data_IF_232791910667
#
_entry.id   IF_232791910667
#
_cell.length_a   1.000
_cell.length_b   1.000
_cell.length_c   1.000
_cell.angle_alpha   90.00
_cell.angle_beta   90.00
_cell.angle_gamma   90.00
#
_symmetry.space_group_name_H-M   'P 1'
#
loop_
_entity.id
_entity.type
_entity.pdbx_description
1 polymer ?
#
# COMPACT_ATOMS: atom_id res chain seq x y z
N UNK A 1 -6.83 37.81 7.20
CA UNK A 1 -6.42 36.36 7.11
C UNK A 1 -6.56 35.75 8.25
N UNK A 2 -5.50 36.04 9.43
CA UNK A 2 -5.85 35.80 10.53
C UNK A 2 -7.53 35.49 11.57
N UNK A 3 -8.29 36.31 11.47
CA UNK A 3 -9.31 36.71 11.33
C UNK A 3 -10.71 36.07 9.91
N UNK A 4 -9.53 35.80 9.37
CA UNK A 4 -11.39 35.09 8.14
C UNK A 4 -10.45 33.89 8.34
N UNK A 5 -9.45 32.78 8.57
CA UNK A 5 -9.50 31.54 9.22
C UNK A 5 -9.67 31.06 10.62
N UNK A 6 -10.22 32.08 11.86
CA UNK A 6 -10.99 31.78 12.95
C UNK A 6 -12.48 31.96 12.50
N UNK A 7 -13.10 32.87 11.10
CA UNK A 7 -14.43 32.76 10.91
C UNK A 7 -14.67 31.12 10.26
N UNK A 8 -13.54 31.06 9.47
CA UNK A 8 -13.57 29.10 8.66
C UNK A 8 -13.96 28.46 9.65
N UNK A 9 -13.12 28.35 10.98
CA UNK A 9 -13.24 26.89 12.22
C UNK A 9 -14.79 27.49 12.87
N UNK A 10 -14.79 28.57 12.68
CA UNK A 10 -16.57 28.78 13.62
C UNK A 10 -17.72 28.59 12.51
N UNK A 11 -17.21 28.08 11.55
CA UNK A 11 -18.96 28.47 10.08
C UNK A 11 -19.47 26.51 10.84
N UNK A 12 -20.47 26.67 11.50
CA UNK A 12 -21.15 25.45 11.44
C UNK A 12 -21.62 25.15 10.00
N UNK A 13 -20.88 24.08 9.73
CA UNK A 13 -21.03 23.35 8.50
C UNK A 13 -22.68 23.58 8.41
N UNK A 14 -22.77 23.97 7.31
CA UNK A 14 -24.11 24.74 6.96
C UNK A 14 -25.03 22.65 6.77
N UNK A 15 -25.83 22.93 7.12
CA UNK A 15 -26.76 21.42 6.96
C UNK A 15 -27.20 20.97 5.52
N UNK A 16 -26.84 21.84 4.94
CA UNK A 16 -26.94 21.61 3.27
C UNK A 16 -25.79 21.86 2.70
N UNK A 17 -24.87 21.31 2.46
CA UNK A 17 -23.24 21.13 1.94
C UNK A 17 -23.76 21.00 0.51
N UNK A 18 -24.76 20.11 0.44
CA UNK A 18 -25.32 19.61 -0.94
C UNK A 18 -25.75 21.21 -1.83
N UNK A 19 -26.65 22.06 -0.87
CA UNK A 19 -26.75 23.52 -1.43
C UNK A 19 -25.41 24.20 -2.38
N UNK A 20 -24.15 23.47 -1.41
CA UNK A 20 -22.67 24.77 -1.78
C UNK A 20 -22.68 24.00 -3.25
N UNK A 21 -22.56 22.63 -3.09
CA UNK A 21 -21.86 21.73 -4.34
C UNK A 21 -22.59 21.81 -5.66
N UNK A 22 -24.25 22.16 -5.66
CA UNK A 22 -25.13 22.81 -6.38
C UNK A 22 -25.23 23.67 -6.87
N UNK A 23 -24.68 25.06 -5.94
CA UNK A 23 -24.28 26.55 -6.33
C UNK A 23 -22.68 26.38 -7.47
N UNK A 24 -22.12 25.63 -6.98
CA UNK A 24 -21.34 25.19 -7.72
C UNK A 24 -21.02 24.61 -9.00
N UNK A 25 -22.24 23.93 -9.60
CA UNK A 25 -22.77 23.29 -10.70
C UNK A 25 -22.44 21.57 -10.68
N UNK A 26 -22.76 21.44 -9.36
CA UNK A 26 -22.79 19.77 -9.02
C UNK A 26 -21.12 19.58 -8.67
N UNK A 27 -20.81 18.23 -7.79
CA UNK A 27 -19.36 17.82 -8.11
C UNK A 27 -18.38 18.11 -8.44
N UNK A 28 -18.67 17.42 -10.35
CA UNK A 28 -17.75 17.54 -10.83
C UNK A 28 -17.04 18.95 -11.44
N UNK A 29 -17.91 20.27 -11.73
CA UNK A 29 -17.89 21.33 -11.32
C UNK A 29 -16.86 22.16 -10.51
N UNK A 30 -17.35 21.53 -8.98
CA UNK A 30 -16.42 22.12 -7.82
C UNK A 30 -14.98 21.61 -8.41
N UNK A 31 -14.89 19.96 -8.45
CA UNK A 31 -13.58 19.37 -8.57
C UNK A 31 -12.90 19.29 -9.82
N UNK A 32 -13.24 20.12 -10.89
CA UNK A 32 -12.95 20.88 -11.88
C UNK A 32 -12.15 22.35 -11.22
N UNK A 33 -12.77 22.93 -10.67
CA UNK A 33 -12.55 24.28 -10.07
C UNK A 33 -11.41 24.31 -9.31
N UNK A 34 -11.71 23.37 -8.24
CA UNK A 34 -10.49 23.38 -6.81
C UNK A 34 -9.44 23.03 -7.71
N UNK A 35 -9.42 21.88 -8.53
CA UNK A 35 -7.80 21.23 -9.06
C UNK A 35 -7.19 22.47 -9.99
N UNK A 36 -8.65 23.28 -11.18
CA UNK A 36 -7.68 24.00 -11.85
C UNK A 36 -7.13 25.23 -11.32
N UNK A 37 -7.46 25.93 -9.97
CA UNK A 37 -7.34 27.00 -8.88
C UNK A 37 -6.07 26.69 -8.22
N UNK A 38 -6.05 25.07 -7.73
CA UNK A 38 -4.63 25.05 -7.20
C UNK A 38 -3.45 24.83 -8.02
N UNK A 39 -3.80 24.10 -9.50
CA UNK A 39 -2.62 24.15 -10.64
C UNK A 39 -2.03 25.91 -11.04
N UNK A 40 -3.16 26.62 -10.83
CA UNK A 40 -2.81 27.94 -11.28
C UNK A 40 -1.86 28.61 -10.62
N UNK A 41 -2.43 28.42 -9.20
CA UNK A 41 -1.94 29.20 -8.15
C UNK A 41 -0.43 28.34 -7.79
N UNK A 42 -0.12 26.79 -7.96
CA UNK A 42 0.73 26.61 -7.83
C UNK A 42 1.93 26.92 -9.06
N UNK A 43 1.51 27.45 -10.27
CA UNK A 43 2.22 27.37 -11.36
C UNK A 43 2.68 28.65 -11.36
N UNK A 44 1.71 29.73 -10.47
CA UNK A 44 2.46 31.15 -10.21
C UNK A 44 2.70 31.68 -8.91
N UNK A 45 3.45 31.44 -8.46
CA UNK A 45 3.80 31.37 -7.02
C UNK A 45 4.17 32.90 -6.42
N UNK A 46 4.72 34.17 -8.10
CA UNK A 46 4.73 35.15 -7.28
C UNK A 46 3.68 36.08 -7.24
N UNK A 47 2.52 35.58 -7.36
CA UNK A 47 1.01 36.12 -6.95
C UNK A 47 0.64 36.22 -5.55
N UNK A 48 1.24 37.32 -4.91
CA UNK A 48 0.72 37.67 -3.01
C UNK A 48 -0.35 36.89 -3.15
N UNK A 49 -1.39 36.31 -4.19
CA UNK A 49 -2.51 35.46 -3.23
C UNK A 49 -2.24 33.98 -3.33
N UNK A 50 -1.66 33.87 -4.14
CA UNK A 50 -1.40 32.30 -4.24
C UNK A 50 -0.88 31.73 -3.12
N UNK A 51 0.05 32.20 -2.39
CA UNK A 51 -0.16 30.92 -0.79
C UNK A 51 -1.53 31.50 -0.07
N UNK A 52 -1.81 32.82 0.25
CA UNK A 52 -3.09 32.23 0.85
C UNK A 52 -4.44 31.64 -0.09
N UNK A 53 -4.26 31.61 -1.28
CA UNK A 53 -5.33 30.82 -2.21
C UNK A 53 -4.99 29.42 -2.01
N UNK A 54 -4.07 28.69 -1.87
CA UNK A 54 -3.56 27.55 -1.48
C UNK A 54 -3.83 27.18 0.05
N UNK A 55 -3.71 28.04 0.70
CA UNK A 55 -3.82 27.98 2.39
C UNK A 55 -5.12 27.60 2.03
N UNK A 56 -6.13 28.74 1.51
CA UNK A 56 -7.56 28.44 1.56
C UNK A 56 -8.58 27.17 0.96
N UNK A 57 -7.65 26.93 0.12
CA UNK A 57 -8.30 25.87 -0.30
C UNK A 57 -7.64 24.36 0.28
N UNK A 58 -6.53 24.53 1.12
CA UNK A 58 -6.12 23.20 1.75
C UNK A 58 -6.84 23.30 3.10
N UNK A 59 -7.43 24.27 3.58
CA UNK A 59 -8.15 24.05 4.98
C UNK A 59 -9.56 24.05 4.20
N UNK A 60 -10.42 24.21 2.85
CA UNK A 60 -11.25 23.87 2.21
C UNK A 60 -11.55 22.39 2.75
N UNK A 61 -10.10 21.75 1.51
CA UNK A 61 -10.62 20.08 1.30
C UNK A 61 -10.33 19.32 3.04
N UNK A 62 -9.35 20.16 3.79
CA UNK A 62 -9.16 19.82 5.16
C UNK A 62 -10.37 19.37 6.08
N UNK A 63 -11.50 20.38 5.84
CA UNK A 63 -12.83 20.90 6.17
C UNK A 63 -13.34 19.69 5.65
N UNK A 64 -13.72 19.54 4.49
CA UNK A 64 -14.34 18.77 3.58
C UNK A 64 -14.29 17.24 3.53
N UNK A 65 -12.58 17.48 3.89
CA UNK A 65 -12.70 15.87 4.43
C UNK A 65 -13.15 15.08 5.60
N UNK A 66 -13.09 16.16 6.67
CA UNK A 66 -13.56 15.83 8.00
C UNK A 66 -15.39 15.76 8.12
N UNK A 67 -15.67 16.13 7.00
CA UNK A 67 -17.58 16.47 6.93
C UNK A 67 -17.96 15.78 5.86
N UNK A 68 -17.51 15.50 5.00
CA UNK A 68 -17.87 15.16 3.42
C UNK A 68 -17.89 13.72 3.33
N UNK A 69 -19.33 12.86 3.09
CA UNK A 69 -18.96 11.44 2.88
C UNK A 69 -17.79 10.59 2.61
N UNK A 70 -16.81 9.93 2.82
CA UNK A 70 -15.68 9.43 2.63
C UNK A 70 -15.72 9.49 0.87
N UNK A 71 -17.00 8.16 0.71
CA UNK A 71 -17.22 8.10 -0.74
C UNK A 71 -16.78 9.22 -1.98
N UNK A 72 -16.66 10.68 -1.83
CA UNK A 72 -16.22 12.01 -2.57
C UNK A 72 -15.25 11.90 -2.70
N UNK A 73 -14.19 12.17 -1.98
CA UNK A 73 -12.61 11.83 -2.37
C UNK A 73 -12.19 11.27 -2.95
N UNK A 74 -12.37 9.65 -3.55
CA UNK A 74 -11.45 9.09 -4.14
C UNK A 74 -11.86 10.03 -5.99
N UNK A 75 -13.16 10.59 -6.02
CA UNK A 75 -13.61 11.30 -7.32
C UNK A 75 -12.58 12.19 -7.51
N UNK A 76 -12.92 13.36 -6.25
CA UNK A 76 -11.85 14.43 -5.91
C UNK A 76 -10.37 14.17 -6.50
N UNK A 77 -10.03 13.05 -5.95
CA UNK A 77 -8.68 12.42 -6.20
C UNK A 77 -8.33 11.73 -7.84
N UNK A 78 -9.67 11.69 -8.71
CA UNK A 78 -9.30 11.10 -9.40
C UNK A 78 -9.10 12.51 -10.82
N UNK A 79 -9.57 13.89 -10.59
CA UNK A 79 -9.30 14.89 -11.07
C UNK A 79 -8.13 15.16 -11.47
N UNK A 80 -7.33 14.91 -10.62
CA UNK A 80 -5.68 14.98 -10.37
C UNK A 80 -5.11 15.94 -9.35
N UNK A 81 -5.96 15.71 -8.38
CA UNK A 81 -5.45 17.03 -7.28
C UNK A 81 -4.09 17.23 -6.73
N UNK A 82 -3.94 15.66 -6.77
CA UNK A 82 -2.63 15.28 -5.96
C UNK A 82 -0.83 16.15 -6.63
N UNK A 83 -1.26 16.51 -7.55
CA UNK A 83 0.22 17.36 -8.41
C UNK A 83 0.42 18.46 -8.20
N UNK A 84 -0.93 19.30 -7.81
CA UNK A 84 -0.69 20.89 -7.17
C UNK A 84 -0.58 20.90 -5.81
N UNK A 85 -1.06 20.02 -4.82
CA UNK A 85 -0.83 20.04 -3.96
C UNK A 85 0.82 19.58 -3.45
N UNK A 86 1.46 18.73 -4.24
CA UNK A 86 2.83 18.51 -4.00
C UNK A 86 3.53 19.69 -4.49
N UNK A 87 3.09 20.18 -5.66
CA UNK A 87 3.63 22.04 -6.12
C UNK A 87 3.82 22.32 -5.12
N UNK A 88 2.41 22.45 -3.91
CA UNK A 88 2.18 23.82 -3.38
C UNK A 88 2.93 23.58 -2.50
N UNK A 89 3.37 22.64 -1.59
CA UNK A 89 4.44 22.30 -0.82
C UNK A 89 5.59 23.01 -0.93
N UNK A 90 6.28 23.33 -2.00
CA UNK A 90 7.54 23.73 -2.86
C UNK A 90 7.33 25.30 -2.87
N UNK A 91 6.17 25.89 -2.81
CA UNK A 91 5.79 27.53 -2.79
C UNK A 91 5.47 27.69 -1.78
N UNK A 92 4.87 26.99 -0.78
CA UNK A 92 4.36 27.93 0.81
C UNK A 92 5.37 28.01 1.87
N UNK A 93 6.37 26.62 1.70
CA UNK A 93 7.21 26.25 2.77
C UNK A 93 8.39 27.79 3.28
N UNK A 94 8.55 28.22 2.42
CA UNK A 94 9.93 29.39 2.12
C UNK A 94 9.22 30.94 2.98
N UNK A 95 7.89 30.69 2.57
CA UNK A 95 6.99 31.75 3.43
C UNK A 95 6.87 31.60 4.51
N UNK A 96 5.97 30.65 4.50
CA UNK A 96 5.66 30.17 6.37
C UNK A 96 6.46 30.14 7.26
N UNK A 97 7.93 30.11 6.66
CA UNK A 97 9.04 30.10 8.05
C UNK A 97 9.04 31.75 8.35
N UNK A 98 8.92 32.82 7.45
CA UNK A 98 9.23 34.05 7.21
C UNK A 98 8.12 34.93 8.08
N UNK A 99 7.00 34.29 8.51
CA UNK A 99 5.92 35.46 9.04
C UNK A 99 4.78 34.27 9.85
N UNK A 100 4.66 33.97 10.90
CA UNK A 100 4.12 33.54 12.02
C UNK A 100 3.00 33.26 12.17
N UNK A 101 2.13 34.35 11.24
CA UNK A 101 0.71 34.46 10.82
C UNK A 101 -0.32 33.93 9.44
N UNK A 102 0.99 33.25 8.81
CA UNK A 102 0.67 32.42 7.88
C UNK A 102 0.81 30.67 8.14
N UNK A 103 -0.58 30.12 8.28
CA UNK A 103 -0.65 28.52 8.01
C UNK A 103 -1.11 27.61 7.45
N UNK A 104 -0.71 28.10 6.21
CA UNK A 104 -0.59 27.05 5.18
C UNK A 104 0.37 25.94 5.45
N UNK A 105 1.64 25.76 5.37
CA UNK A 105 2.48 25.13 5.37
C UNK A 105 1.73 23.24 6.25
N UNK A 106 1.42 23.19 7.19
CA UNK A 106 0.91 22.54 7.77
C UNK A 106 -0.14 21.82 7.53
N UNK A 107 -1.25 22.80 7.00
CA UNK A 107 -2.48 22.45 6.45
C UNK A 107 -2.18 21.30 5.37
N UNK A 108 -1.08 22.30 4.60
CA UNK A 108 -0.75 21.48 2.66
C UNK A 108 -0.15 19.95 3.23
N UNK A 109 0.45 20.04 4.11
CA UNK A 109 1.15 18.38 4.28
C UNK A 109 0.37 17.88 5.13
N UNK A 110 -0.63 17.80 5.97
CA UNK A 110 -1.75 16.84 6.87
C UNK A 110 -2.45 16.79 5.57
N UNK A 111 -3.28 17.72 4.67
CA UNK A 111 -4.44 17.51 3.81
C UNK A 111 -3.58 16.19 2.74
N UNK A 112 -2.56 16.79 2.45
CA UNK A 112 -1.57 15.40 1.45
C UNK A 112 -1.78 14.26 2.02
N UNK A 113 -0.95 14.13 3.21
CA UNK A 113 -0.76 12.75 4.11
C UNK A 113 -2.28 12.33 4.16
N UNK A 114 -3.10 13.12 4.36
CA UNK A 114 -4.66 12.18 4.29
C UNK A 114 -4.94 11.91 3.12
N UNK A 115 -4.81 12.24 2.02
CA UNK A 115 -5.32 11.80 0.96
C UNK A 115 -4.68 10.82 0.15
N UNK A 116 -3.01 10.54 0.48
CA UNK A 116 -2.49 9.75 0.26
C UNK A 116 -3.04 7.78 0.46
N UNK A 117 -3.56 8.79 1.77
CA UNK A 117 -4.25 7.03 2.60
C UNK A 117 -5.65 7.07 2.27
N UNK A 118 -6.18 7.61 1.07
CA UNK A 118 -7.76 7.09 0.71
C UNK A 118 -7.97 6.41 -0.31
N UNK A 119 -8.83 5.08 0.22
CA UNK A 119 -8.66 3.74 -1.34
C UNK A 119 -8.55 4.70 -2.27
N UNK A 120 -7.82 3.68 -3.30
CA UNK A 120 -6.92 2.42 -3.45
C UNK A 120 -5.83 3.07 -2.97
N UNK A 121 -5.47 4.07 -2.52
CA UNK A 121 -3.96 4.56 -1.85
C UNK A 121 -2.71 4.85 -3.05
N UNK A 122 -2.51 3.74 -3.62
CA UNK A 122 -1.40 3.58 -4.63
C UNK A 122 -1.41 4.42 -5.99
N UNK A 123 -2.64 4.58 -6.38
CA UNK A 123 -2.48 5.72 -7.36
C UNK A 123 -1.73 6.83 -7.30
N UNK A 124 -2.79 7.84 -5.88
CA UNK A 124 -2.32 8.83 -5.15
C UNK A 124 -1.17 8.76 -4.96
N UNK A 125 -0.24 8.06 -4.13
CA UNK A 125 1.09 8.10 -4.59
C UNK A 125 1.81 7.96 -5.39
N UNK A 126 1.62 7.45 -6.56
CA UNK A 126 2.23 7.25 -7.74
C UNK A 126 2.19 8.66 -8.40
N UNK A 127 0.84 8.99 -8.36
CA UNK A 127 0.63 10.64 -9.03
C UNK A 127 1.77 11.94 -7.91
N UNK A 128 1.65 11.47 -6.59
CA UNK A 128 3.08 12.28 -5.62
C UNK A 128 4.31 12.10 -6.06
N UNK A 129 5.05 10.95 -6.04
CA UNK A 129 6.14 11.17 -6.60
C UNK A 129 6.42 11.59 -8.02
N UNK A 130 5.52 11.14 -8.60
CA UNK A 130 6.07 11.95 -10.97
C UNK A 130 5.91 13.63 -10.28
N UNK A 131 5.10 14.07 -9.20
CA UNK A 131 5.13 15.53 -9.30
C UNK A 131 6.11 15.92 -8.34
N UNK A 132 6.61 14.93 -8.28
CA UNK A 132 8.25 15.33 -7.25
C UNK A 132 8.22 15.13 -5.46
N UNK A 133 7.01 14.82 -4.63
CA UNK A 133 6.93 14.82 -3.71
C UNK A 133 8.19 14.59 -2.85
N UNK A 134 9.24 13.62 -3.47
CA UNK A 134 10.52 12.84 -2.63
C UNK A 134 10.87 14.10 -2.85
N UNK A 135 11.35 15.00 -3.77
CA UNK A 135 12.41 16.14 -3.44
C UNK A 135 11.87 17.10 -2.71
N UNK A 136 10.27 17.45 -2.49
CA UNK A 136 9.46 18.29 -1.62
C UNK A 136 10.36 17.30 0.18
N UNK A 137 9.79 16.45 0.57
CA UNK A 137 10.14 16.29 1.77
C UNK A 137 11.77 15.99 1.54
N UNK A 138 12.52 15.50 1.06
CA UNK A 138 14.10 16.17 1.20
C UNK A 138 14.27 17.59 1.69
N UNK A 139 14.09 18.59 0.50
CA UNK A 139 14.60 19.74 0.73
C UNK A 139 13.98 20.19 2.39
N UNK A 140 12.84 20.24 2.81
CA UNK A 140 12.33 20.55 4.17
C UNK A 140 12.96 19.64 5.15
N UNK A 141 12.70 18.72 5.22
CA UNK A 141 13.47 17.69 6.37
C UNK A 141 15.03 17.71 6.80
N UNK A 142 15.34 18.60 4.84
CA UNK A 142 16.62 19.14 5.31
C UNK A 142 17.05 20.38 6.20
N UNK A 143 15.48 21.30 6.40
CA UNK A 143 15.92 22.55 6.54
C UNK A 143 15.53 22.40 8.41
N UNK A 144 16.79 23.11 9.02
CA UNK A 144 17.21 23.11 10.24
C UNK A 144 15.92 24.18 10.88
N UNK A 145 15.23 23.13 12.23
CA UNK A 145 14.40 23.73 13.04
C UNK A 145 12.32 23.61 12.72
N UNK A 146 12.88 23.27 11.50
CA UNK A 146 11.39 22.81 10.61
C UNK A 146 10.76 21.41 11.58
N UNK A 147 11.85 20.43 11.45
CA UNK A 147 11.58 18.69 12.55
C UNK A 147 11.41 18.83 14.40
N UNK A 148 12.54 20.09 14.57
CA UNK A 148 12.64 19.90 15.84
C UNK A 148 11.46 21.17 16.94
N UNK A 149 11.36 21.90 15.85
CA UNK A 149 10.69 23.10 16.86
C UNK A 149 9.16 23.51 15.90
N UNK A 150 9.08 22.44 14.66
CA UNK A 150 7.88 22.88 13.97
C UNK A 150 6.65 22.62 14.59
N UNK A 151 5.34 23.34 14.09
CA UNK A 151 4.37 22.60 14.46
C UNK A 151 3.94 21.34 14.70
N UNK A 152 3.29 21.06 15.50
CA UNK A 152 3.08 19.31 15.52
C UNK A 152 2.40 18.62 14.42
N UNK A 153 1.89 19.58 13.57
CA UNK A 153 0.79 18.81 12.13
C UNK A 153 2.45 18.65 11.12
N UNK A 154 3.33 19.24 11.19
CA UNK A 154 4.35 19.23 10.21
C UNK A 154 5.57 18.02 10.83
N UNK A 155 6.13 18.18 12.29
CA UNK A 155 6.84 16.81 13.26
C UNK A 155 6.41 15.84 13.07
N UNK A 156 4.76 15.71 12.97
CA UNK A 156 3.73 14.00 13.12
C UNK A 156 3.56 13.98 11.64
N UNK A 157 3.13 14.40 10.59
CA UNK A 157 3.22 14.27 9.23
C UNK A 157 4.36 13.77 8.49
N UNK A 158 5.25 14.52 8.63
CA UNK A 158 6.84 14.19 7.72
C UNK A 158 7.41 12.82 7.82
N UNK A 159 7.08 12.51 9.62
CA UNK A 159 7.65 10.63 9.58
C UNK A 159 6.69 9.68 8.97
N UNK A 160 5.33 10.31 9.39
CA UNK A 160 4.38 9.44 9.13
C UNK A 160 4.42 9.03 7.60
N UNK A 161 4.71 9.94 6.78
CA UNK A 161 4.72 9.99 5.19
C UNK A 161 6.06 8.63 5.14
N UNK A 162 7.24 9.25 5.69
CA UNK A 162 8.60 8.32 5.77
C UNK A 162 8.52 6.80 6.27
N UNK A 163 7.95 7.14 7.51
CA UNK A 163 8.05 5.28 8.51
C UNK A 163 6.11 4.56 7.73
N UNK A 164 5.47 5.01 7.45
CA UNK A 164 4.12 4.47 7.13
C UNK A 164 3.59 4.49 5.76
N UNK A 165 3.49 5.60 5.02
CA UNK A 165 2.48 6.30 3.62
C UNK A 165 3.23 5.11 2.89
N UNK A 166 4.56 5.70 2.15
CA UNK A 166 5.57 5.56 1.51
C UNK A 166 6.26 3.83 1.79
N UNK A 167 6.37 3.81 2.30
CA UNK A 167 6.70 2.27 2.64
C UNK A 167 5.76 1.16 3.12
N UNK A 168 4.30 1.59 2.97
CA UNK A 168 3.70 0.31 2.86
C UNK A 168 2.69 0.45 1.36
N UNK A 169 3.16 1.75 0.60
CA UNK A 169 3.05 1.64 -0.55
C UNK A 169 3.67 1.09 -1.74
N UNK A 170 4.87 0.41 -0.95
CA UNK A 170 5.90 -0.10 -1.75
C UNK A 170 5.71 -2.03 -2.02
N UNK A 171 4.69 -2.15 -1.42
CA UNK A 171 4.11 -3.50 -2.28
C UNK A 171 3.78 -3.65 -3.52
N UNK A 172 3.17 -2.36 -4.32
CA UNK A 172 3.01 -2.09 -5.44
C UNK A 172 3.68 -1.46 -6.37
N UNK A 173 3.70 -2.45 -7.60
CA UNK A 173 4.47 -2.90 -8.80
C UNK A 173 5.13 -0.81 -9.45
N UNK A 174 3.73 -0.43 -9.85
CA UNK A 174 4.08 1.06 -10.21
C UNK A 174 4.92 2.03 -9.35
N UNK A 175 4.93 1.72 -7.95
CA UNK A 175 4.88 2.97 -6.75
C UNK A 175 6.49 2.35 -6.49
N UNK A 176 7.33 1.23 -7.00
CA UNK A 176 8.09 0.50 -6.82
C UNK A 176 9.30 1.07 -7.73
N UNK A 177 8.37 1.18 -9.01
CA UNK A 177 8.87 1.87 -10.00
C UNK A 177 9.30 3.51 -10.15
N UNK A 178 8.05 3.95 -9.89
CA UNK A 178 7.98 5.66 -9.75
C UNK A 178 9.22 5.95 -9.03
N UNK A 179 9.06 5.06 -7.50
CA UNK A 179 10.28 5.43 -6.17
C UNK A 179 11.67 5.44 -6.62
N UNK A 180 11.69 4.41 -7.53
CA UNK A 180 13.43 4.24 -8.04
C UNK A 180 13.45 5.47 -8.84
N UNK A 181 12.79 5.80 -9.31
CA UNK A 181 13.38 7.50 -10.51
C UNK A 181 13.09 8.33 -9.48
N UNK A 182 12.49 8.37 -8.63
CA UNK A 182 12.46 9.57 -7.49
C UNK A 182 13.76 9.48 -6.67
N UNK A 183 13.73 8.33 -6.52
CA UNK A 183 15.38 8.26 -5.48
C UNK A 183 16.22 8.76 -6.34
N UNK A 184 16.53 8.51 -7.83
CA UNK A 184 17.82 8.39 -8.99
C UNK A 184 17.58 10.25 -8.88
N UNK A 185 16.40 10.64 -8.55
CA UNK A 185 16.64 12.32 -9.17
C UNK A 185 16.39 13.19 -8.00
N UNK A 186 17.21 12.49 -6.95
CA UNK A 186 17.28 13.30 -5.05
C UNK A 186 18.93 13.05 -4.95
N UNK A 187 19.12 14.59 -4.94
CA UNK A 187 20.18 14.73 -4.43
C UNK A 187 20.84 14.16 -2.95
N UNK A 188 21.25 12.92 -3.04
CA UNK A 188 21.09 12.13 -1.03
C UNK A 188 22.00 12.99 -0.54
N UNK A 189 22.03 13.33 0.89
CA UNK A 189 22.31 13.92 1.74
C UNK A 189 23.59 12.77 1.96
N UNK A 190 24.35 14.16 2.41
CA UNK A 190 26.22 12.70 2.60
C UNK A 190 25.37 12.58 4.28
N UNK A 191 26.28 11.73 5.06
CA UNK A 191 26.12 11.56 6.31
C UNK A 191 26.16 12.91 7.36
N UNK A 192 26.82 13.48 6.93
CA UNK A 192 27.32 14.74 7.66
C UNK A 192 26.60 16.02 6.92
N UNK A 193 25.42 15.80 6.47
CA UNK A 193 24.44 16.73 6.32
C UNK A 193 23.62 16.91 7.51
N UNK A 194 22.53 18.31 6.92
CA UNK A 194 21.58 19.07 7.20
C UNK A 194 20.65 17.81 8.17
N UNK A 195 20.07 16.94 7.30
CA UNK A 195 19.45 15.87 7.37
C UNK A 195 19.80 15.25 8.17
N UNK A 196 20.99 14.91 8.58
CA UNK A 196 21.60 13.63 9.32
C UNK A 196 20.95 14.08 11.10
N UNK A 197 20.91 15.37 11.34
CA UNK A 197 20.56 16.18 12.27
C UNK A 197 19.10 16.34 12.59
N UNK A 198 18.35 15.73 11.48
CA UNK A 198 16.81 16.55 11.58
C UNK A 198 15.79 15.26 12.21
N UNK A 199 16.62 14.10 12.79
CA UNK A 199 15.87 12.68 13.15
C UNK A 199 15.17 11.81 11.76
N UNK A 200 15.31 12.61 10.74
CA UNK A 200 14.25 11.91 9.76
C UNK A 200 15.51 10.85 8.96
N UNK A 201 16.64 11.48 9.43
CA UNK A 201 17.86 10.20 8.36
C UNK A 201 17.68 8.73 8.75
N UNK A 202 17.12 8.66 9.80
CA UNK A 202 17.10 6.78 9.90
C UNK A 202 15.64 6.33 9.10
N UNK A 203 14.91 7.36 8.99
CA UNK A 203 13.50 6.84 8.16
C UNK A 203 14.01 7.08 6.63
N UNK A 204 14.39 8.17 6.31
CA UNK A 204 14.92 7.84 4.99
C UNK A 204 15.60 6.57 4.41
N UNK A 205 16.72 6.43 5.94
CA UNK A 205 17.92 5.04 5.47
C UNK A 205 16.86 3.77 4.97
N UNK A 206 15.68 3.50 6.20
CA UNK A 206 14.90 2.43 6.39
C UNK A 206 14.62 2.58 4.99
N UNK A 207 13.24 3.41 4.55
CA UNK A 207 12.77 3.76 3.46
C UNK A 207 13.65 3.21 1.43
N UNK A 208 14.91 3.98 1.99
CA UNK A 208 16.09 3.34 0.81
C UNK A 208 16.05 1.82 1.10
N UNK A 209 16.45 1.26 2.28
CA UNK A 209 16.39 0.25 2.16
C UNK A 209 15.64 -1.24 1.61
N UNK A 210 14.00 -0.09 2.41
CA UNK A 210 13.45 -1.16 1.59
C UNK A 210 13.00 -1.24 0.26
N UNK A 211 12.99 0.37 -0.59
CA UNK A 211 13.09 0.32 -1.35
C UNK A 211 14.02 -0.77 -2.40
N UNK A 212 15.13 -0.73 -1.96
CA UNK A 212 16.46 -1.54 -2.55
C UNK A 212 15.97 -2.93 -2.51
N UNK A 213 15.27 -3.09 -1.44
CA UNK A 213 15.32 -4.97 -1.48
C UNK A 213 13.83 -5.45 -2.53
N UNK A 214 12.91 -4.62 -2.30
CA UNK A 214 11.39 -4.21 -2.95
C UNK A 214 12.22 -4.28 -4.93
N UNK A 215 13.08 -3.63 -5.10
CA UNK A 215 13.78 -3.14 -6.43
C UNK A 215 14.42 -4.46 -6.47
N UNK A 216 15.41 -5.65 -5.41
CA UNK A 216 15.88 -6.38 -6.15
C UNK A 216 14.64 -8.10 -6.61
N UNK A 217 14.03 -7.98 -5.94
CA UNK A 217 12.16 -8.60 -5.81
C UNK A 217 11.78 -8.05 -7.60
N UNK A 218 11.91 -6.89 -7.67
CA UNK A 218 11.44 -6.79 -9.20
C UNK A 218 12.20 -7.26 -10.22
N UNK A 219 13.23 -7.35 -10.10
CA UNK A 219 14.54 -7.40 -11.26
C UNK A 219 14.34 -8.59 -11.44
N UNK A 220 14.18 -9.55 -10.01
CA UNK A 220 14.49 -11.35 -10.10
C UNK A 220 12.81 -11.31 -11.10
N UNK A 221 11.81 -11.15 -10.67
CA UNK A 221 10.74 -11.07 -11.40
C UNK A 221 10.48 -10.87 -12.93
N UNK A 222 11.13 -9.84 -13.07
CA UNK A 222 11.42 -9.23 -14.72
C UNK A 222 12.44 -10.27 -15.40
N UNK A 223 13.22 -10.80 -14.70
CA UNK A 223 14.64 -10.93 -15.63
C UNK A 223 14.16 -13.06 -15.54
N UNK A 224 13.70 -13.54 -14.72
CA UNK A 224 12.98 -14.89 -14.91
C UNK A 224 12.09 -15.07 -15.68
N UNK A 225 11.58 -14.60 -15.64
CA UNK A 225 9.76 -14.18 -16.67
C UNK A 225 8.87 -14.90 -15.76
N UNK A 226 7.16 -15.31 -15.99
CA UNK A 226 6.81 -15.92 -15.14
C UNK A 226 6.67 -16.90 -14.63
N UNK A 227 7.04 -17.46 -13.98
CA UNK A 227 6.98 -18.27 -12.55
C UNK A 227 5.91 -19.15 -13.32
N UNK A 228 5.71 -20.33 -13.96
CA UNK A 228 5.13 -21.48 -13.97
C UNK A 228 4.07 -21.55 -12.69
N UNK A 229 2.58 -21.51 -12.83
CA UNK A 229 2.13 -21.49 -11.97
C UNK A 229 1.86 -22.90 -11.03
N UNK A 230 2.31 -23.98 -11.64
CA UNK A 230 2.66 -25.37 -11.22
C UNK A 230 3.50 -26.34 -11.88
N UNK A 231 4.31 -26.02 -12.51
CA UNK A 231 5.17 -26.81 -13.52
C UNK A 231 6.47 -27.22 -12.92
N UNK A 232 6.98 -28.22 -12.60
CA UNK A 232 8.55 -28.01 -12.18
C UNK A 232 9.39 -28.14 -13.15
N UNK A 233 9.22 -26.94 -14.36
CA UNK A 233 10.06 -27.11 -15.23
C UNK A 233 10.05 -25.32 -15.70
N UNK A 234 11.03 -25.03 -15.00
CA UNK A 234 11.41 -23.22 -15.60
C UNK A 234 11.54 -23.14 -16.92
N UNK A 235 10.90 -22.36 -17.59
CA UNK A 235 11.57 -22.17 -18.92
C UNK A 235 12.19 -20.72 -19.11
N UNK A 236 13.30 -20.64 -19.55
CA UNK A 236 13.80 -18.98 -19.73
C UNK A 236 12.81 -18.37 -20.53
N UNK A 237 11.78 -19.22 -21.29
CA UNK A 237 11.17 -18.21 -23.06
C UNK A 237 9.56 -17.95 -22.06
N UNK A 238 9.22 -17.01 -22.60
CA UNK A 238 7.69 -17.21 -21.71
C UNK A 238 6.78 -17.65 -22.84
N UNK A 239 6.88 -17.78 -23.80
CA UNK A 239 6.10 -18.24 -24.69
C UNK A 239 6.32 -19.76 -24.61
N UNK A 240 6.54 -20.24 -24.38
CA UNK A 240 6.85 -22.01 -23.76
C UNK A 240 5.73 -22.68 -22.92
N UNK A 241 4.90 -21.32 -21.90
CA UNK A 241 4.03 -21.82 -21.03
C UNK A 241 2.57 -21.34 -21.96
N UNK A 242 1.81 -22.62 -21.60
CA UNK A 242 0.59 -22.56 -22.12
C UNK A 242 -0.19 -21.53 -21.00
N UNK A 243 -1.13 -20.80 -21.58
CA UNK A 243 -2.06 -19.96 -20.49
C UNK A 243 -3.52 -20.55 -20.34
N UNK A 244 -3.93 -20.97 -19.30
CA UNK A 244 -5.33 -21.05 -18.97
C UNK A 244 -6.06 -20.16 -20.45
N UNK A 245 -6.93 -21.35 -21.03
CA UNK A 245 -7.82 -19.71 -21.84
C UNK A 245 -8.77 -19.38 -21.58
N UNK A 246 -9.75 -19.75 -20.31
CA UNK A 246 -10.58 -18.94 -19.63
C UNK A 246 -9.91 -17.73 -18.86
N UNK A 247 -9.29 -17.98 -17.79
CA UNK A 247 -8.99 -16.99 -16.71
C UNK A 247 -7.03 -16.48 -17.15
N UNK A 248 -6.53 -17.11 -18.35
CA UNK A 248 -5.29 -16.59 -18.28
C UNK A 248 -4.38 -16.50 -16.85
N UNK A 249 -4.41 -16.88 -16.25
CA UNK A 249 -3.96 -16.56 -14.77
C UNK A 249 -2.69 -17.77 -14.57
N UNK A 250 -2.76 -19.04 -14.66
CA UNK A 250 -2.67 -20.06 -15.10
C UNK A 250 -1.46 -20.22 -16.11
N UNK A 251 -0.59 -20.57 -16.10
CA UNK A 251 0.21 -20.89 -16.68
C UNK A 251 1.62 -22.52 -16.85
N UNK A 252 1.18 -23.01 -17.74
CA UNK A 252 1.40 -24.77 -17.82
C UNK A 252 2.68 -24.56 -18.79
N UNK A 253 3.32 -25.61 -18.55
CA UNK A 253 4.29 -26.28 -19.70
C UNK A 253 4.21 -27.26 -20.45
N UNK A 254 2.69 -27.61 -20.09
CA UNK A 254 2.00 -28.77 -21.20
C UNK A 254 0.71 -28.96 -20.72
N UNK A 255 0.44 -29.24 -21.76
CA UNK A 255 -1.00 -29.41 -21.66
C UNK A 255 -1.55 -30.46 -20.57
N UNK A 256 -0.50 -31.68 -20.54
CA UNK A 256 -0.47 -32.65 -19.22
C UNK A 256 -0.96 -31.78 -17.67
N UNK A 257 0.36 -30.54 -17.64
CA UNK A 257 0.03 -29.67 -16.65
C UNK A 257 -1.11 -29.29 -16.40
N UNK A 258 -1.82 -28.47 -17.41
CA UNK A 258 -2.85 -28.01 -17.47
C UNK A 258 -4.36 -28.75 -17.18
N UNK A 259 -4.68 -30.16 -17.70
CA UNK A 259 -5.35 -31.15 -17.54
C UNK A 259 -5.47 -31.66 -16.02
N UNK A 260 -4.35 -32.08 -15.37
CA UNK A 260 -3.57 -31.95 -13.91
C UNK A 260 -4.19 -31.46 -12.86
N UNK A 261 -4.11 -29.77 -13.00
CA UNK A 261 -4.54 -28.76 -12.50
C UNK A 261 -5.85 -28.58 -12.39
N UNK A 262 -6.61 -28.80 -14.02
CA UNK A 262 -8.02 -28.75 -13.76
C UNK A 262 -8.26 -29.96 -13.22
N UNK A 263 -8.60 -31.15 -13.04
CA UNK A 263 -8.58 -31.85 -12.55
C UNK A 263 -9.24 -31.64 -10.87
N UNK A 264 -7.78 -30.91 -10.62
CA UNK A 264 -7.46 -31.11 -8.94
C UNK A 264 -7.65 -29.60 -8.34
N UNK A 265 -8.71 -28.76 -9.05
CA UNK A 265 -9.22 -27.61 -8.23
C UNK A 265 -9.25 -26.56 -9.22
N UNK A 266 -8.26 -26.13 -10.09
CA UNK A 266 -8.45 -25.28 -11.28
C UNK A 266 -9.97 -24.74 -11.89
N UNK A 267 -10.21 -25.57 -12.10
CA UNK A 267 -11.96 -25.44 -13.46
C UNK A 267 -13.14 -24.63 -12.01
N UNK A 268 -12.80 -24.73 -11.15
CA UNK A 268 -13.55 -24.16 -9.84
C UNK A 268 -12.44 -22.45 -10.04
N UNK A 269 -11.83 -22.51 -9.28
CA UNK A 269 -10.42 -20.97 -9.40
C UNK A 269 -10.26 -20.64 -10.75
N UNK A 270 -10.59 -21.08 -11.68
CA UNK A 270 -11.31 -19.89 -13.44
C UNK A 270 -11.63 -19.53 -13.17
N UNK A 271 -12.81 -19.99 -12.50
CA UNK A 271 -14.35 -19.68 -12.95
C UNK A 271 -14.60 -18.23 -11.82
N UNK A 272 -14.07 -18.42 -10.26
CA UNK A 272 -14.04 -17.54 -9.58
C UNK A 272 -12.84 -16.30 -10.10
N UNK A 273 -11.82 -17.10 -10.76
CA UNK A 273 -10.68 -16.06 -11.28
C UNK A 273 -11.49 -14.62 -12.41
N UNK A 274 -12.63 -15.49 -13.25
CA UNK A 274 -13.32 -14.72 -14.59
C UNK A 274 -14.43 -14.13 -13.64
N UNK A 275 -15.15 -14.65 -12.66
CA UNK A 275 -15.78 -13.75 -11.92
C UNK A 275 -15.62 -12.47 -11.09
N UNK A 276 -14.09 -12.29 -10.28
CA UNK A 276 -13.81 -11.28 -9.76
C UNK A 276 -12.85 -10.62 -10.96
N UNK A 277 -12.59 -10.95 -12.04
CA UNK A 277 -12.52 -10.00 -13.32
C UNK A 277 -13.69 -9.02 -13.78
N UNK A 278 -14.97 -9.70 -13.77
CA UNK A 278 -16.44 -9.05 -13.67
C UNK A 278 -16.53 -8.44 -12.49
N UNK A 279 -16.20 -8.81 -10.97
CA UNK A 279 -16.67 -8.08 -10.08
C UNK A 279 -15.52 -7.01 -9.59
N UNK A 280 -14.32 -6.98 -10.08
CA UNK A 280 -13.33 -6.11 -9.56
C UNK A 280 -12.90 -6.16 -8.49
N UNK A 281 -13.29 -7.24 -7.23
CA UNK A 281 -13.10 -7.22 -5.66
C UNK A 281 -12.24 -6.28 -5.27
N UNK A 282 -10.97 -5.86 -5.77
CA UNK A 282 -9.77 -5.47 -5.10
C UNK A 282 -9.88 -4.50 -5.82
N UNK A 283 -10.43 -4.45 -7.44
CA UNK A 283 -10.33 -2.77 -8.14
C UNK A 283 -8.39 -2.60 -8.84
N UNK A 284 -7.55 -3.88 -8.35
CA UNK A 284 -5.73 -4.08 -8.84
C UNK A 284 -5.90 -4.55 -9.93
N UNK A 285 -5.05 -3.59 -10.90
CA UNK A 285 -4.68 -4.13 -11.97
C UNK A 285 -4.15 -5.70 -11.93
N UNK A 286 -3.98 -6.79 -13.09
CA UNK A 286 -3.74 -7.99 -13.14
C UNK A 286 -2.13 -7.67 -12.81
N UNK A 287 -1.27 -7.10 -12.79
CA UNK A 287 0.05 -6.83 -12.99
C UNK A 287 0.61 -6.92 -11.28
N UNK A 288 -0.46 -6.29 -10.60
CA UNK A 288 0.21 -5.95 -9.14
C UNK A 288 0.09 -7.58 -8.15
N UNK A 289 -1.24 -7.97 -8.81
CA UNK A 289 -1.61 -9.23 -8.13
C UNK A 289 -0.36 -10.33 -8.26
N UNK A 290 0.03 -10.21 -9.62
CA UNK A 290 1.23 -10.89 -9.97
C UNK A 290 2.55 -10.83 -8.69
N UNK A 291 2.50 -9.42 -8.75
CA UNK A 291 3.94 -8.93 -8.06
C UNK A 291 3.83 -8.70 -6.89
N UNK A 292 2.84 -8.83 -6.53
CA UNK A 292 2.13 -9.31 -4.85
C UNK A 292 2.72 -10.45 -4.53
N UNK A 293 1.91 -11.69 -5.38
CA UNK A 293 2.33 -13.10 -4.69
C UNK A 293 3.80 -13.50 -4.96
N UNK A 294 4.67 -12.46 -5.87
CA UNK A 294 5.83 -13.31 -6.26
C UNK A 294 6.47 -12.48 -4.64
N UNK A 295 6.43 -10.95 -4.39
CA UNK A 295 7.05 -10.74 -3.12
C UNK A 295 6.36 -11.35 -1.98
N UNK A 296 4.99 -11.73 -1.52
CA UNK A 296 4.99 -13.13 -0.93
C UNK A 296 5.28 -14.14 -1.18
N UNK A 297 5.92 -15.12 -2.19
CA UNK A 297 6.43 -16.20 -1.91
C UNK A 297 8.10 -15.82 -1.53
N UNK A 298 8.31 -14.62 -2.02
CA UNK A 298 10.01 -14.50 -1.47
C UNK A 298 9.70 -13.86 -0.54
N UNK A 299 9.34 -13.25 0.69
CA UNK A 299 9.50 -13.29 1.66
C UNK A 299 9.05 -14.44 2.71
N UNK A 300 8.14 -15.63 2.01
CA UNK A 300 8.11 -16.84 2.49
C UNK A 300 9.41 -17.33 2.49
N UNK A 301 10.20 -17.26 1.43
CA UNK A 301 11.03 -18.41 1.04
C UNK A 301 12.12 -17.51 2.20
N UNK A 302 13.00 -16.22 2.69
CA UNK A 302 13.21 -15.40 3.72
C UNK A 302 13.13 -16.12 4.45
N UNK A 303 12.02 -16.14 5.14
CA UNK A 303 11.44 -16.07 6.58
C UNK A 303 11.06 -17.93 6.79
N UNK A 304 11.52 -18.69 5.85
CA UNK A 304 10.42 -20.66 6.11
C UNK A 304 11.23 -20.61 7.21
N UNK A 305 11.96 -20.21 7.97
CA UNK A 305 12.84 -20.96 9.32
C UNK A 305 11.77 -20.27 10.68
N UNK A 306 11.95 -18.77 10.56
CA UNK A 306 11.02 -18.54 11.62
C UNK A 306 9.44 -18.69 11.49
N UNK A 307 8.78 -18.44 10.24
CA UNK A 307 7.29 -19.28 10.26
C UNK A 307 7.41 -20.63 10.22
N UNK A 308 7.86 -21.82 9.78
CA UNK A 308 8.07 -23.25 10.41
C UNK A 308 8.08 -23.45 12.15
N UNK A 309 9.04 -22.64 12.58
CA UNK A 309 8.97 -22.46 14.19
C UNK A 309 7.48 -22.26 14.98
N UNK A 310 6.74 -20.87 14.53
CA UNK A 310 5.78 -20.16 14.75
C UNK A 310 4.45 -21.45 14.37
N UNK A 311 4.35 -22.00 12.96
CA UNK A 311 3.84 -23.47 12.86
C UNK A 311 3.85 -23.99 13.87
N UNK A 312 5.01 -24.70 13.99
CA UNK A 312 5.09 -26.15 14.91
C UNK A 312 4.53 -25.46 16.63
N UNK A 313 5.00 -24.40 17.27
CA UNK A 313 4.43 -23.84 18.56
C UNK A 313 2.73 -23.69 18.42
N UNK A 314 2.09 -23.02 17.24
CA UNK A 314 0.53 -23.02 17.15
C UNK A 314 -0.04 -24.03 17.34
N UNK A 315 0.57 -25.83 16.15
CA UNK A 315 0.27 -26.66 16.43
C UNK A 315 0.33 -27.40 17.87
N UNK A 316 1.25 -27.31 18.56
CA UNK A 316 1.78 -27.87 19.47
C UNK A 316 0.52 -27.76 20.52
N UNK A 317 0.24 -26.37 20.45
CA UNK A 317 -1.17 -25.58 21.33
C UNK A 317 -2.53 -25.52 20.82
N UNK A 318 -2.35 -26.13 19.30
CA UNK A 318 -3.99 -26.16 18.94
C UNK A 318 -3.72 -27.38 17.66
N UNK A 319 -3.73 -28.72 18.06
CA UNK A 319 -3.64 -29.53 17.23
C UNK A 319 -4.51 -29.81 16.31
N UNK A 320 -6.01 -29.55 16.53
CA UNK A 320 -7.00 -29.70 15.79
C UNK A 320 -7.53 -28.11 14.94
N UNK A 321 -7.00 -27.21 15.19
CA UNK A 321 -6.87 -25.83 14.83
C UNK A 321 -6.11 -25.85 13.47
N UNK A 322 -7.25 -25.31 11.76
CA UNK A 322 -6.13 -25.26 10.71
C UNK A 322 -5.81 -23.66 11.00
N UNK A 323 -4.61 -23.45 10.80
CA UNK A 323 -3.57 -22.86 10.63
C UNK A 323 -3.32 -21.21 9.87
N UNK A 324 -3.30 -20.66 9.34
CA UNK A 324 -3.16 -19.16 8.68
C UNK A 324 -1.47 -18.80 8.78
N UNK A 325 -0.88 -18.92 7.93
CA UNK A 325 0.61 -17.81 8.17
C UNK A 325 0.35 -16.52 7.41
N UNK A 326 0.23 -15.63 8.47
CA UNK A 326 -0.36 -13.61 7.64
C UNK A 326 0.74 -12.91 7.86
N UNK A 327 1.12 -12.45 6.44
CA UNK A 327 2.07 -10.94 5.81
C UNK A 327 1.28 -10.01 6.23
N UNK A 328 2.08 -9.15 7.31
CA UNK A 328 1.63 -8.15 7.46
C UNK A 328 2.14 -7.23 6.50
N UNK A 329 2.56 -6.16 5.96
CA UNK A 329 2.93 -5.43 5.16
C UNK A 329 2.03 -3.97 5.85
N UNK A 330 1.31 -3.54 6.46
CA UNK A 330 0.99 -2.30 7.05
C UNK A 330 1.92 -1.46 7.30
N UNK A 331 3.09 -1.98 8.14
CA UNK A 331 4.13 -1.15 8.54
C UNK A 331 5.24 -0.89 7.38
N UNK A 332 4.72 -1.64 6.20
CA UNK A 332 6.15 -1.80 4.72
C UNK A 332 6.85 -2.99 4.54
N UNK A 333 7.74 -2.94 6.19
CA UNK A 333 8.66 -4.01 5.91
C UNK A 333 7.35 -5.19 6.65
N UNK A 334 7.72 -6.28 6.24
CA UNK A 334 6.73 -7.78 6.50
C UNK A 334 6.85 -8.72 7.77
N UNK A 335 5.41 -8.06 8.46
CA UNK A 335 5.68 -8.70 9.76
C UNK A 335 5.11 -10.38 9.46
N UNK A 336 5.40 -11.22 10.17
CA UNK A 336 4.53 -12.78 9.95
C UNK A 336 4.23 -12.98 11.10
N UNK A 337 2.42 -13.45 11.55
CA UNK A 337 2.32 -14.22 12.30
C UNK A 337 1.72 -15.31 11.76
N UNK A 338 1.29 -16.14 12.77
CA UNK A 338 0.47 -17.51 12.62
C UNK A 338 0.05 -17.08 13.69
N UNK A 339 -1.75 -17.37 13.11
CA UNK A 339 -3.04 -17.05 13.78
C UNK A 339 -4.03 -18.45 13.32
N UNK A 340 -5.00 -18.94 14.41
CA UNK A 340 -5.95 -19.69 13.55
C UNK A 340 -6.79 -19.42 12.28
N UNK A 341 -7.01 -20.31 11.72
CA UNK A 341 -7.66 -19.45 10.84
C UNK A 341 -9.16 -18.88 10.64
N UNK A 342 -9.88 -19.24 11.73
CA UNK A 342 -11.08 -18.57 11.85
C UNK A 342 -10.78 -17.04 12.49
N UNK A 343 -9.58 -16.47 12.75
CA UNK A 343 -9.49 -14.73 12.49
C UNK A 343 -9.24 -14.37 11.57
N UNK A 344 -9.73 -15.16 10.46
CA UNK A 344 -9.42 -14.33 8.86
C UNK A 344 -11.23 -13.97 9.07
N UNK A 345 -11.64 -12.72 9.06
CA UNK A 345 -12.91 -12.44 8.32
C UNK A 345 -13.35 -13.52 7.16
N UNK A 346 -14.16 -13.88 7.23
CA UNK A 346 -14.63 -14.94 5.70
C UNK A 346 -14.90 -14.23 4.57
N UNK A 347 -15.34 -12.44 4.84
CA UNK A 347 -15.42 -11.90 4.17
C UNK A 347 -14.15 -11.24 3.21
N UNK A 348 -13.21 -11.11 3.70
CA UNK A 348 -11.77 -11.53 3.36
C UNK A 348 -11.23 -12.56 2.84
N UNK A 349 -11.87 -13.62 2.62
CA UNK A 349 -11.65 -15.00 1.91
C UNK A 349 -12.54 -15.46 1.17
N UNK A 350 -12.84 -14.05 0.34
CA UNK A 350 -13.18 -14.35 -0.97
C UNK A 350 -13.16 -15.42 -2.14
N UNK A 351 -14.22 -16.20 -1.99
CA UNK A 351 -13.97 -17.67 -2.43
C UNK A 351 -13.09 -17.79 -3.71
N UNK A 352 -11.74 -18.19 -3.89
CA UNK A 352 -11.65 -19.95 -4.05
C UNK A 352 -11.00 -20.63 -3.62
N UNK A 353 -10.55 -20.12 -2.12
CA UNK A 353 -8.91 -20.51 -1.67
C UNK A 353 -9.81 -21.22 -0.33
N UNK A 354 -10.57 -21.11 0.25
CA UNK A 354 -11.52 -21.35 1.38
C UNK A 354 -11.79 -22.68 0.65
N UNK A 355 -12.56 -22.85 -0.60
CA UNK A 355 -13.28 -24.24 -0.75
C UNK A 355 -11.74 -24.67 -1.17
N UNK A 356 -10.77 -24.54 -1.31
CA UNK A 356 -9.73 -25.55 -1.98
C UNK A 356 -9.00 -25.81 -0.29
N UNK A 357 -8.86 -25.05 0.62
CA UNK A 357 -8.49 -25.18 1.97
C UNK A 357 -9.16 -26.65 2.81
N UNK A 358 -10.56 -25.75 2.39
CA UNK A 358 -11.28 -27.22 2.78
C UNK A 358 -11.28 -28.65 2.48
N UNK A 359 -11.18 -28.56 0.86
CA UNK A 359 -10.75 -29.63 0.24
C UNK A 359 -9.65 -30.70 0.51
N UNK A 360 -9.02 -29.54 1.17
CA UNK A 360 -6.96 -30.48 1.30
C UNK A 360 -7.28 -30.84 2.10
N UNK A 361 -8.18 -30.54 3.41
CA UNK A 361 -7.86 -31.43 4.76
C UNK A 361 -7.62 -31.25 5.31
N UNK A 362 -7.36 -29.70 5.80
CA UNK A 362 -5.99 -29.30 6.45
C UNK A 362 -4.82 -29.52 5.59
N UNK A 363 -4.14 -30.03 4.19
CA UNK A 363 -2.84 -30.51 3.82
C UNK A 363 -2.61 -29.07 3.87
N UNK A 364 -3.24 -28.10 3.13
CA UNK A 364 -2.83 -26.67 3.13
C UNK A 364 -3.03 -25.66 4.04
N UNK A 365 -1.99 -25.13 4.16
CA UNK A 365 -1.95 -23.55 4.39
C UNK A 365 -2.19 -22.32 3.75
N UNK A 366 -3.05 -21.81 4.69
CA UNK A 366 -3.29 -20.59 4.12
C UNK A 366 -2.40 -19.27 4.27
N UNK A 367 -2.35 -18.98 3.14
CA UNK A 367 -1.62 -17.32 3.33
C UNK A 367 -2.65 -16.54 3.50
N UNK A 368 -2.46 -15.16 3.82
CA UNK A 368 -2.95 -13.71 4.04
C UNK A 368 -1.56 -13.19 3.98
N UNK A 369 -2.09 -11.85 3.02
CA UNK A 369 -1.36 -10.70 3.27
C UNK A 369 -2.37 -9.54 3.56
N UNK A 370 -1.97 -8.42 4.40
CA UNK A 370 -2.29 -7.46 5.22
C UNK A 370 -1.57 -6.39 4.55
N UNK A 371 -2.13 -5.02 3.82
CA UNK A 371 -1.37 -4.05 3.48
C UNK A 371 -2.50 -2.80 3.32
N UNK A 372 -2.21 -1.41 3.58
CA UNK A 372 -2.97 -0.35 3.94
C UNK A 372 -2.97 0.28 5.35
N UNK A 373 -3.44 1.09 5.60
CA UNK A 373 -3.51 1.61 6.78
C UNK A 373 -4.32 0.49 7.59
N UNK A 374 -4.57 1.41 9.08
CA UNK A 374 -5.45 0.50 10.23
C UNK A 374 -7.03 0.98 9.66
N UNK A 375 -7.65 1.86 8.93
CA UNK A 375 -8.43 2.56 8.71
C UNK A 375 -9.08 1.42 7.39
N UNK A 376 -8.35 0.89 6.56
CA UNK A 376 -8.14 0.88 5.27
C UNK A 376 -7.44 -0.19 5.09
N UNK A 377 -7.42 -1.63 5.77
CA UNK A 377 -6.86 -2.83 5.32
C UNK A 377 -7.60 -3.41 4.09
N UNK A 378 -6.46 -4.02 3.70
CA UNK A 378 -6.95 -4.96 2.53
C UNK A 378 -6.17 -6.26 3.01
N UNK A 379 -6.96 -7.04 3.33
CA UNK A 379 -6.74 -8.80 3.37
C UNK A 379 -6.80 -9.26 1.68
N UNK A 380 -5.82 -10.16 1.03
CA UNK A 380 -5.89 -10.73 0.24
C UNK A 380 -5.10 -11.97 0.23
N UNK A 381 -6.22 -13.43 0.26
CA UNK A 381 -5.46 -14.79 0.47
C UNK A 381 -4.90 -15.13 -0.77
N UNK A 382 -3.71 -16.14 -0.47
CA UNK A 382 -3.18 -16.80 -1.68
C UNK A 382 -2.54 -18.13 -0.95
N UNK A 383 -3.00 -19.14 -1.48
CA UNK A 383 -2.44 -20.27 -1.08
C UNK A 383 -0.73 -20.16 -1.72
N UNK A 384 0.20 -20.13 -0.97
CA UNK A 384 1.51 -20.17 -1.74
C UNK A 384 1.53 -21.67 -1.44
N UNK A 385 2.08 -21.91 -2.78
CA UNK A 385 2.37 -24.07 -3.71
C UNK A 385 3.97 -24.14 -2.86
N UNK A 386 4.06 -23.83 -1.89
CA UNK A 386 5.54 -23.79 -1.41
C UNK A 386 5.51 -24.96 -0.30
N UNK A 387 4.33 -25.11 0.59
CA UNK A 387 4.26 -26.41 1.49
C UNK A 387 3.32 -27.53 0.72
N UNK A 388 4.01 -28.31 0.23
CA UNK A 388 3.99 -29.90 -0.15
C UNK A 388 3.25 -30.68 0.82
N UNK A 389 1.97 -31.27 1.20
CA UNK A 389 1.77 -32.03 2.26
C UNK A 389 2.62 -32.86 3.12
N UNK A 390 3.77 -32.97 2.60
CA UNK A 390 4.91 -33.63 2.96
C UNK A 390 5.86 -32.48 4.16
N UNK A 391 6.09 -31.66 3.99
CA UNK A 391 6.53 -30.36 4.57
C UNK A 391 5.25 -30.17 6.03
N UNK A 392 4.23 -30.09 5.66
CA UNK A 392 3.39 -30.00 6.42
C UNK A 392 2.86 -30.77 7.71
N UNK A 393 3.02 -32.61 7.22
CA UNK A 393 3.04 -33.49 7.85
C UNK A 393 3.87 -33.12 9.12
N UNK A 394 5.45 -32.92 7.97
CA UNK A 394 6.29 -33.07 8.80
C UNK A 394 6.50 -32.12 10.22
N UNK A 395 5.94 -31.01 9.77
CA UNK A 395 5.73 -30.00 11.08
C UNK A 395 5.11 -30.14 12.37
N UNK A 396 3.74 -31.29 11.68
CA UNK A 396 2.94 -31.67 12.62
C UNK A 396 3.53 -32.68 13.38
N UNK A 397 4.23 -33.69 13.18
CA UNK A 397 4.86 -34.50 13.66
C UNK A 397 5.44 -33.76 14.55
N UNK A 398 6.87 -32.98 14.49
CA UNK A 398 7.77 -31.99 14.90
C UNK A 398 7.00 -31.69 16.36
N UNK A 399 5.14 -31.04 16.24
CA UNK A 399 4.22 -30.15 16.85
C UNK A 399 4.04 -31.43 17.98
N UNK A 400 3.52 -32.55 17.58
CA UNK A 400 3.41 -33.78 18.45
C UNK A 400 4.47 -33.91 19.23
N UNK A 401 5.94 -34.21 18.89
CA UNK A 401 6.81 -34.51 19.68
C UNK A 401 7.49 -32.94 20.71
N UNK A 402 7.43 -31.83 20.67
CA UNK A 402 7.59 -31.08 21.13
C UNK A 402 6.10 -30.96 22.12
N UNK A 403 4.58 -31.22 21.77
CA UNK A 403 3.92 -30.99 22.44
C UNK A 403 4.35 -32.32 24.20
N UNK A 404 4.99 -33.27 24.08
CA UNK A 404 5.56 -34.26 24.95
C UNK A 404 5.81 -35.32 24.34
N UNK A 405 7.15 -36.13 24.37
CA UNK A 405 7.42 -36.20 25.86
C UNK A 405 6.55 -36.82 26.70
N UNK A 406 5.35 -37.33 26.80
CA UNK A 406 4.66 -38.03 27.15
C UNK A 406 4.42 -38.94 25.53
N UNK A 407 4.97 -40.11 25.75
CA UNK A 407 6.62 -41.08 26.31
C UNK A 407 6.93 -42.03 25.58
N UNK A 408 7.42 -43.13 26.12
CA UNK A 408 6.46 -44.09 26.02
C UNK A 408 6.26 -45.29 27.12
N UNK A 409 4.78 -45.66 27.68
CA UNK A 409 4.69 -47.00 28.19
C UNK A 409 5.21 -47.77 27.47
#
# INVERSE_FOLDING_TARGET
MASSLNALSKLEVPDDLSEFVDGCGGHEALYLTLTSTMDLAARHPTLSSAVALVGGLCLLLDTTMAVVAPDTLPHLLSHGLIPPLVLALGIVGPSSLAHPSGVPFPIVIRTLTSMLCVRPGYPWVEQALRAGLLSQLMFWGSKPGIMQDGPPEVTENFPELLEVVLPQALVFYPIIVEMRKAFANVEWPSSDGELAHSGLYSNWNDLKALLDERSTILEVWESKGRPSSMCCKVSPNRDDFRRCSGCQTAAYCSQACQRADWTEGHRDDCRLHLAARVSSQTGLPHRHCLFLRILLRMDYIRLRMPIAIDMVRFMAENPDTPLLVDFDYTGGAVKVNVWPLSMVDRAAIGMPHSQRLARAGGRLVAHSMRFGCEDFRFDAIWPLWASTSEFYDGLKDIAKIAKGLEGPG
#
